data_IF_118165348099
#
_entry.id   IF_118165348099
#
_cell.length_a   1.000
_cell.length_b   1.000
_cell.length_c   1.000
_cell.angle_alpha   90.00
_cell.angle_beta   90.00
_cell.angle_gamma   90.00
#
_symmetry.space_group_name_H-M   'P 1'
#
loop_
_entity.id
_entity.type
_entity.pdbx_description
1 polymer ?
#
# COMPACT_ATOMS: atom_id res chain seq x y z
N UNK A 1 -13.51 -1.57 -4.80
CA UNK A 1 -12.18 -2.00 -3.84
C UNK A 1 -11.03 -0.92 -3.55
N UNK A 2 -10.26 0.19 -5.21
CA UNK A 2 -9.30 0.78 -4.56
C UNK A 2 -9.18 1.84 -3.13
N UNK A 3 -10.57 1.82 -3.08
CA UNK A 3 -10.11 3.12 -1.65
C UNK A 3 -9.66 2.19 -0.76
N UNK A 4 -10.49 0.47 0.13
CA UNK A 4 -9.84 0.27 1.15
C UNK A 4 -9.25 -0.19 1.06
N UNK A 5 -8.24 -0.47 -0.19
CA UNK A 5 -6.51 -1.33 0.47
C UNK A 5 -5.62 0.67 0.10
N UNK A 6 -5.86 1.65 -0.33
CA UNK A 6 -5.10 2.74 -0.10
C UNK A 6 -5.69 3.41 1.23
N UNK A 7 -6.99 3.42 2.08
CA UNK A 7 -7.11 3.61 3.36
C UNK A 7 -6.19 2.39 4.33
N UNK A 8 -6.45 1.24 3.92
CA UNK A 8 -5.51 0.62 4.99
C UNK A 8 -3.89 0.59 4.79
N UNK A 9 -3.24 1.12 3.39
CA UNK A 9 -1.85 1.57 3.52
C UNK A 9 -1.87 2.58 4.29
N UNK A 10 -3.38 3.70 3.88
CA UNK A 10 -2.29 5.27 4.97
C UNK A 10 -2.61 4.66 5.96
N UNK A 11 -2.97 4.04 6.72
CA UNK A 11 -3.82 3.97 8.06
C UNK A 11 -2.42 2.86 8.46
N UNK A 12 -2.00 2.12 8.20
CA UNK A 12 -0.47 1.81 8.74
C UNK A 12 1.01 2.78 8.28
N UNK A 13 0.57 3.25 7.46
CA UNK A 13 1.57 4.39 7.44
C UNK A 13 1.77 5.73 8.63
N UNK A 14 0.18 5.65 9.32
CA UNK A 14 -0.24 7.03 9.97
C UNK A 14 0.35 6.50 11.66
N UNK A 15 -0.05 5.09 11.64
CA UNK A 15 0.69 4.35 12.77
C UNK A 15 1.67 4.24 12.81
N UNK A 16 2.69 4.21 11.91
CA UNK A 16 3.69 3.85 11.69
C UNK A 16 4.96 4.97 12.03
N UNK A 17 4.73 5.78 11.66
CA UNK A 17 5.32 7.48 11.65
C UNK A 17 4.79 8.00 13.00
N UNK A 18 3.96 7.47 14.01
CA UNK A 18 3.25 7.99 15.50
C UNK A 18 4.01 7.11 16.28
N UNK A 19 4.60 5.70 15.65
CA UNK A 19 5.07 4.32 16.28
C UNK A 19 4.23 3.86 17.24
N UNK A 20 2.78 3.76 16.78
CA UNK A 20 1.62 3.07 18.05
C UNK A 20 1.97 2.01 17.54
N UNK A 21 1.59 0.92 18.75
CA UNK A 21 1.32 -0.39 18.82
C UNK A 21 0.09 -0.72 18.30
N UNK A 22 0.12 -1.30 17.09
CA UNK A 22 -0.69 -2.04 16.31
C UNK A 22 -1.00 -3.59 17.22
N UNK A 23 -2.06 -3.76 17.53
CA UNK A 23 -2.72 -5.11 17.52
C UNK A 23 -3.95 -5.53 16.56
N UNK A 24 -3.63 -6.41 15.75
CA UNK A 24 -4.48 -7.07 15.10
C UNK A 24 -4.49 -8.54 14.19
N UNK A 25 -5.70 -9.01 13.67
CA UNK A 25 -5.66 -10.41 13.47
C UNK A 25 -5.92 -10.38 12.02
N UNK A 26 -5.53 -11.38 11.37
CA UNK A 26 -5.96 -11.00 9.52
C UNK A 26 -5.89 -12.51 9.14
N UNK A 27 -6.53 -13.21 8.20
CA UNK A 27 -7.35 -14.54 7.60
C UNK A 27 -5.68 -15.43 7.52
N UNK A 28 -4.31 -14.38 6.82
CA UNK A 28 -3.06 -14.78 6.54
C UNK A 28 -1.79 -14.07 6.77
N UNK A 29 -0.77 -14.23 6.16
CA UNK A 29 0.53 -13.42 6.74
C UNK A 29 0.42 -12.20 5.77
N UNK A 30 0.72 -11.21 6.62
CA UNK A 30 1.09 -9.74 5.76
C UNK A 30 0.98 -10.05 3.56
N UNK A 31 2.40 -10.31 3.83
CA UNK A 31 2.37 -10.81 2.18
C UNK A 31 1.44 -11.74 1.57
N UNK A 32 0.82 -12.90 2.04
CA UNK A 32 -0.33 -14.03 1.71
C UNK A 32 -1.34 -12.83 1.38
N UNK A 33 -2.11 -11.73 2.05
CA UNK A 33 -2.97 -11.25 1.81
C UNK A 33 -2.79 -9.81 0.93
N UNK A 34 -1.34 -9.53 0.19
CA UNK A 34 -1.63 -8.67 -0.70
C UNK A 34 -1.20 -9.03 -1.65
N UNK A 35 -0.95 -10.55 -2.20
CA UNK A 35 -0.20 -11.08 -3.44
C UNK A 35 -1.23 -11.37 -4.41
N UNK A 36 -2.53 -11.73 -3.82
CA UNK A 36 -3.48 -11.85 -4.42
C UNK A 36 -4.39 -11.31 -5.18
N UNK A 37 -3.96 -9.63 -4.69
CA UNK A 37 -4.71 -8.27 -5.07
C UNK A 37 -4.35 -7.61 -6.69
N UNK A 38 -3.28 -7.98 -6.84
CA UNK A 38 -2.45 -6.61 -7.54
C UNK A 38 -2.61 -7.16 -9.25
N UNK A 39 -3.42 -8.32 -9.83
CA UNK A 39 -3.94 -8.88 -10.71
C UNK A 39 -5.10 -8.29 -11.64
N UNK A 40 -5.48 -7.56 -11.08
CA UNK A 40 -7.01 -7.07 -11.19
C UNK A 40 -6.53 -5.25 -11.87
N UNK A 41 -6.11 -5.18 -12.61
CA UNK A 41 -6.21 -3.63 -13.89
C UNK A 41 -7.25 -4.34 -14.12
N UNK A 42 -8.24 -3.26 -13.74
CA UNK A 42 -9.54 -3.00 -14.34
C UNK A 42 -9.11 -1.71 -15.02
N UNK A 43 -8.09 -2.65 -16.88
CA UNK A 43 -7.78 -1.83 -17.48
C UNK A 43 -8.86 -1.00 -18.30
N UNK A 44 -10.07 -1.13 -18.07
CA UNK A 44 -11.34 -0.87 -19.22
C UNK A 44 -11.37 0.74 -18.63
N UNK A 45 -11.82 1.18 -17.49
CA UNK A 45 -11.71 2.38 -16.62
C UNK A 45 -10.90 3.08 -17.87
N UNK A 46 -9.38 3.08 -17.00
CA UNK A 46 -8.27 3.07 -17.06
C UNK A 46 -8.06 3.38 -18.79
N UNK A 47 -8.72 2.92 -19.93
CA UNK A 47 -8.84 2.73 -21.22
C UNK A 47 -9.78 3.79 -21.31
N UNK A 48 -10.65 3.75 -20.94
CA UNK A 48 -11.90 5.41 -21.38
C UNK A 48 -11.35 6.56 -20.77
N UNK A 49 -10.64 6.66 -19.44
CA UNK A 49 -9.70 8.11 -19.28
C UNK A 49 -8.79 8.34 -20.25
N UNK A 50 -8.42 7.35 -20.91
CA UNK A 50 -7.00 7.82 -21.87
C UNK A 50 -7.80 8.05 -23.38
N UNK A 51 -8.73 7.82 -23.75
CA UNK A 51 -9.16 8.01 -25.19
C UNK A 51 -10.29 9.30 -24.79
N UNK A 52 -10.90 9.96 -24.24
CA UNK A 52 -11.39 10.92 -23.11
C UNK A 52 -10.14 11.71 -23.53
N UNK A 53 -8.94 11.86 -22.64
CA UNK A 53 -7.68 12.90 -22.74
C UNK A 53 -7.00 12.89 -23.88
N UNK A 54 -6.90 12.54 -25.07
CA UNK A 54 -6.25 11.78 -26.55
C UNK A 54 -5.05 11.80 -25.67
N UNK A 55 -4.10 11.14 -24.60
CA UNK A 55 -3.07 10.44 -24.28
C UNK A 55 -2.36 9.77 -25.22
N UNK A 56 -1.72 10.24 -26.29
CA UNK A 56 -0.76 9.05 -26.62
C UNK A 56 -0.33 8.13 -26.21
N UNK A 57 -0.63 6.75 -26.42
CA UNK A 57 0.40 5.47 -25.91
C UNK A 57 1.36 5.48 -24.85
N UNK A 58 2.33 6.29 -25.91
CA UNK A 58 3.58 6.15 -25.76
C UNK A 58 4.07 7.45 -24.52
N UNK A 59 2.89 8.70 -24.29
CA UNK A 59 3.30 9.52 -23.41
C UNK A 59 2.33 9.08 -21.87
N UNK A 60 1.43 8.30 -22.25
CA UNK A 60 1.09 7.99 -21.13
C UNK A 60 1.60 6.95 -19.87
N UNK A 61 2.99 5.90 -20.51
CA UNK A 61 3.94 5.25 -20.13
C UNK A 61 4.62 6.19 -19.04
N UNK A 62 4.91 7.00 -19.01
CA UNK A 62 5.45 8.52 -18.27
C UNK A 62 4.87 8.51 -17.29
N UNK A 63 2.91 8.91 -17.17
CA UNK A 63 2.49 9.19 -16.53
C UNK A 63 2.37 8.03 -15.09
N UNK A 64 3.63 8.17 -14.19
CA UNK A 64 3.51 7.07 -13.22
C UNK A 64 2.08 7.10 -12.34
N UNK A 65 0.80 7.79 -12.71
CA UNK A 65 0.32 8.01 -12.17
C UNK A 65 -0.52 6.10 -12.86
N UNK A 66 -0.46 5.93 -14.21
CA UNK A 66 -0.81 4.78 -14.86
C UNK A 66 -0.28 3.36 -14.87
N UNK A 67 1.07 3.18 -14.19
CA UNK A 67 1.51 2.35 -14.34
C UNK A 67 1.53 0.54 -13.15
N UNK A 68 0.87 1.77 -11.60
CA UNK A 68 0.41 0.76 -11.18
C UNK A 68 1.94 0.04 -10.22
N UNK A 69 3.02 0.90 -10.39
CA UNK A 69 4.14 0.92 -9.87
C UNK A 69 4.05 1.64 -8.57
N UNK A 70 3.35 2.54 -8.57
CA UNK A 70 3.33 3.17 -7.18
C UNK A 70 2.65 2.65 -5.97
N UNK A 71 1.57 1.93 -6.67
CA UNK A 71 0.92 1.22 -5.71
C UNK A 71 1.60 -0.02 -5.37
N UNK A 72 2.37 -0.72 -6.17
CA UNK A 72 3.15 -2.17 -5.55
C UNK A 72 3.87 -1.70 -4.58
N UNK A 73 4.37 -0.31 -4.96
CA UNK A 73 5.63 -0.07 -4.32
C UNK A 73 5.44 0.38 -2.64
N UNK A 74 3.64 1.56 -2.69
CA UNK A 74 3.34 1.47 -1.91
C UNK A 74 3.06 0.08 -0.62
N UNK A 75 2.60 -0.93 -1.41
CA UNK A 75 2.32 -2.12 -0.83
C UNK A 75 3.12 -2.85 -0.14
N UNK A 76 4.44 -3.27 -1.09
CA UNK A 76 5.50 -3.37 -0.24
C UNK A 76 6.31 -2.86 0.68
N UNK A 77 6.33 -1.29 0.98
CA UNK A 77 6.48 -0.98 1.89
C UNK A 77 5.80 -0.81 3.15
N UNK A 78 4.26 -1.26 2.76
CA UNK A 78 3.81 -1.25 3.64
C UNK A 78 3.61 -2.61 4.76
N UNK A 79 4.01 -3.73 3.70
CA UNK A 79 4.02 -5.38 4.50
C UNK A 79 5.77 -5.04 4.80
N UNK A 80 6.61 -4.18 4.63
CA UNK A 80 7.65 -3.94 5.49
C UNK A 80 7.59 -3.60 6.94
N UNK A 81 6.75 -2.56 6.58
CA UNK A 81 6.67 -1.56 7.96
C UNK A 81 5.86 -2.30 8.82
N UNK A 82 4.84 -3.15 8.16
CA UNK A 82 3.75 -4.24 9.57
C UNK A 82 5.30 -5.38 9.80
N UNK A 83 6.06 -6.10 9.05
CA UNK A 83 7.10 -6.98 9.97
C UNK A 83 7.83 -6.14 10.58
N UNK A 84 8.06 -5.00 10.35
CA UNK A 84 9.20 -4.71 11.60
C UNK A 84 8.44 -3.89 12.79
N UNK A 85 7.23 -3.23 12.39
CA UNK A 85 6.29 -3.18 13.72
C UNK A 85 6.02 -4.42 14.81
N UNK A 86 6.35 -5.74 14.33
CA UNK A 86 5.89 -7.20 15.02
C UNK A 86 7.61 -7.79 15.54
N UNK A 87 8.48 -6.49 15.11
CA UNK A 87 9.94 -6.52 15.84
C UNK A 87 9.70 -6.65 17.51
N UNK A 88 9.99 -7.13 18.07
CA UNK A 88 11.14 -6.59 19.36
C UNK A 88 11.40 -5.14 19.84
N UNK A 89 12.52 -4.65 18.94
CA UNK A 89 12.87 -3.55 19.03
C UNK A 89 12.25 -2.50 19.18
N UNK A 90 10.97 -2.61 18.19
CA UNK A 90 9.62 -1.65 17.42
C UNK A 90 9.20 -1.10 18.53
N UNK A 91 8.96 -2.66 18.99
CA UNK A 91 7.64 -2.42 20.71
C UNK A 91 8.57 -1.87 21.86
N UNK A 92 9.70 -2.47 21.77
CA UNK A 92 10.35 -1.84 23.43
C UNK A 92 10.83 -0.23 23.30
N UNK A 93 11.34 0.03 21.54
CA UNK A 93 11.44 1.18 22.05
C UNK A 93 9.97 2.24 21.99
N UNK A 94 9.25 1.61 21.70
CA UNK A 94 7.46 2.49 22.11
C UNK A 94 7.56 2.27 23.47
N UNK A 95 8.03 1.05 24.36
CA UNK A 95 7.97 1.24 26.03
C UNK A 95 8.31 2.45 26.44
N UNK A 96 9.67 2.72 25.72
CA UNK A 96 10.48 3.79 26.63
C UNK A 96 9.79 4.94 26.30
N UNK A 97 9.59 5.58 25.12
CA UNK A 97 8.46 6.53 24.85
C UNK A 97 7.12 7.28 25.86
N UNK A 98 6.79 6.59 26.23
CA UNK A 98 5.42 6.27 27.13
C UNK A 98 5.80 6.66 28.60
N UNK A 99 7.19 6.66 29.30
CA UNK A 99 7.30 6.85 30.45
C UNK A 99 7.49 8.28 30.66
#
# INVERSE_FOLDING_TARGET
MRTQGRRFITLIDTLYDHKVKLVCTAQGSPSKLFSNKIMTSDSDHTRQLMDDLQINQEDAVSYSIFTGEEELFAYDRTISRLYEMQSNEYIMNNNNNNN
#
